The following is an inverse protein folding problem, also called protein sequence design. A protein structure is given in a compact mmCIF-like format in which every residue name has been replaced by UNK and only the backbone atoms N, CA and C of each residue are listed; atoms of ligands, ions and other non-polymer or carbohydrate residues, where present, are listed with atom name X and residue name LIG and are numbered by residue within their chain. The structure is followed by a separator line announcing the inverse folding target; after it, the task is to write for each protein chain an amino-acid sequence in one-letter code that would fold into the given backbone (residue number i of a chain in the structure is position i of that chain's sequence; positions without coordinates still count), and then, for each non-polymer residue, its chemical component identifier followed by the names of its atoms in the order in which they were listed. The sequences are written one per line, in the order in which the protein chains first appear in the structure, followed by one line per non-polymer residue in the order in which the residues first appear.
data_IF_128607924982
#
_entry.id   IF_128607924982
#
_cell.length_a   1.000
_cell.length_b   1.000
_cell.length_c   1.000
_cell.angle_alpha   90.00
_cell.angle_beta   90.00
_cell.angle_gamma   90.00
#
_symmetry.space_group_name_H-M   'P 1'
#
loop_
_entity.id
_entity.type
_entity.pdbx_description
1 polymer ?
#
# COMPACT_ATOMS: atom_id res chain seq x y z
N UNK A 1 -6.27 -20.44 -16.59
CA UNK A 1 -5.44 -20.78 -15.28
C UNK A 1 -5.44 -18.92 -15.20
N UNK A 2 -5.77 -19.05 -13.89
CA UNK A 2 -6.23 -17.96 -13.00
C UNK A 2 -4.90 -17.73 -12.05
N UNK A 3 -4.34 -16.81 -12.59
CA UNK A 3 -2.98 -16.17 -11.71
C UNK A 3 -2.95 -14.49 -11.90
N UNK A 4 -3.78 -13.44 -11.79
CA UNK A 4 -2.62 -12.54 -10.51
C UNK A 4 -4.38 -11.53 -10.19
N UNK A 5 -4.66 -12.23 -8.77
CA UNK A 5 -5.31 -11.20 -7.89
C UNK A 5 -4.62 -9.83 -7.81
N UNK A 6 -5.21 -9.21 -8.59
CA UNK A 6 -4.98 -7.79 -8.53
C UNK A 6 -5.39 -7.48 -6.93
N UNK A 7 -4.50 -7.41 -5.93
CA UNK A 7 -5.35 -7.65 -4.02
C UNK A 7 -5.65 -5.72 -4.14
N UNK A 8 -6.89 -5.59 -4.46
CA UNK A 8 -6.86 -4.26 -4.02
C UNK A 8 -7.79 -4.78 -2.49
N UNK A 9 -7.34 -3.86 -1.76
CA UNK A 9 -7.64 -3.22 -0.41
C UNK A 9 -7.90 -2.42 0.01
N UNK A 10 -8.55 -1.60 0.90
CA UNK A 10 -8.52 -0.46 1.84
C UNK A 10 -8.35 -0.83 2.87
N UNK A 11 -6.49 0.08 3.66
CA UNK A 11 -6.43 0.45 4.70
C UNK A 11 -6.52 1.61 5.32
N UNK A 12 -7.06 1.36 6.44
CA UNK A 12 -7.67 2.92 7.39
C UNK A 12 -6.37 3.18 8.21
N UNK A 13 -5.37 4.35 7.56
CA UNK A 13 -4.92 4.84 8.41
C UNK A 13 -5.17 5.80 9.58
N UNK A 14 -4.91 5.32 11.02
CA UNK A 14 -5.77 6.26 11.97
C UNK A 14 -4.60 6.98 12.28
N UNK A 15 -4.41 8.39 11.99
CA UNK A 15 -3.77 9.36 12.96
C UNK A 15 -4.62 9.97 13.57
N UNK A 16 -4.55 9.52 14.85
CA UNK A 16 -4.73 10.04 16.13
C UNK A 16 -6.19 10.51 15.89
N UNK A 17 -7.67 9.24 16.77
CA UNK A 17 -8.09 10.17 17.39
C UNK A 17 -9.68 10.48 17.08
N UNK A 18 -10.13 10.51 15.63
CA UNK A 18 -11.11 11.08 14.81
C UNK A 18 -11.56 10.55 13.49
N UNK A 19 -10.36 10.58 12.86
CA UNK A 19 -10.61 10.46 11.29
C UNK A 19 -9.87 9.81 10.53
N UNK A 20 -10.49 8.25 10.52
CA UNK A 20 -9.59 7.16 9.70
C UNK A 20 -9.79 7.52 7.92
N UNK A 21 -8.14 7.81 7.93
CA UNK A 21 -8.03 7.78 6.15
C UNK A 21 -7.99 6.83 5.63
N UNK A 22 -9.35 6.62 4.82
CA UNK A 22 -9.74 5.14 4.14
C UNK A 22 -8.10 5.67 2.92
N UNK A 23 -7.30 4.27 2.60
CA UNK A 23 -6.25 4.57 1.82
C UNK A 23 -6.64 3.48 1.19
N UNK A 24 -6.85 3.93 -0.26
CA UNK A 24 -6.90 2.46 -0.97
C UNK A 24 -5.53 2.39 -1.67
N UNK A 25 -5.16 0.65 -1.16
CA UNK A 25 -4.25 -0.10 -2.05
C UNK A 25 -4.31 -0.93 -2.80
N UNK A 26 -3.50 -0.88 -4.05
CA UNK A 26 -3.62 -1.44 -4.92
C UNK A 26 -2.40 -2.39 -5.21
N UNK A 27 -1.98 -3.75 -4.81
CA UNK A 27 -0.95 -4.93 -5.05
C UNK A 27 -1.44 -4.94 -6.64
N UNK A 28 0.24 -4.87 -7.11
CA UNK A 28 0.23 -5.27 -8.55
C UNK A 28 1.60 -5.73 -8.72
N UNK A 29 1.84 -6.89 -9.15
CA UNK A 29 3.10 -7.84 -9.72
C UNK A 29 3.27 -7.59 -11.27
N UNK A 30 4.43 -6.93 -11.67
CA UNK A 30 4.86 -7.02 -13.20
C UNK A 30 5.20 -8.44 -13.48
N UNK A 31 5.00 -8.53 -14.41
CA UNK A 31 5.75 -10.02 -15.70
C UNK A 31 6.92 -10.44 -15.12
N UNK A 32 7.70 -9.18 -14.83
CA UNK A 32 9.04 -9.29 -14.53
C UNK A 32 9.25 -9.96 -13.15
N UNK A 33 8.22 -10.37 -12.55
CA UNK A 33 7.92 -10.63 -10.69
C UNK A 33 8.38 -9.22 -10.11
N UNK A 34 7.81 -8.45 -10.27
CA UNK A 34 8.43 -7.32 -9.50
C UNK A 34 7.01 -6.55 -8.48
N UNK A 35 6.92 -6.52 -7.71
CA UNK A 35 5.54 -6.61 -6.90
C UNK A 35 5.84 -4.89 -6.12
N UNK A 36 4.56 -4.37 -6.64
CA UNK A 36 4.42 -2.68 -6.11
C UNK A 36 3.32 -2.51 -5.64
N UNK A 37 3.11 -1.58 -4.86
CA UNK A 37 1.63 -1.38 -4.17
C UNK A 37 1.33 0.47 -4.47
N UNK A 38 0.42 0.66 -4.86
CA UNK A 38 -0.36 1.82 -5.68
C UNK A 38 -1.22 1.88 -4.25
N UNK A 39 -1.16 3.54 -3.66
CA UNK A 39 -1.69 3.83 -1.99
C UNK A 39 -2.03 4.87 -3.08
N UNK A 40 -3.67 5.07 -2.91
CA UNK A 40 -4.59 6.46 -2.73
C UNK A 40 -5.08 6.90 -2.22
N UNK A 41 -4.66 8.17 -1.69
CA UNK A 41 -5.29 8.69 -0.37
C UNK A 41 -6.02 10.02 -0.70
N UNK A 42 -7.38 10.04 -0.81
CA UNK A 42 -8.09 10.80 -1.78
C UNK A 42 -7.64 11.10 -3.24
N UNK A 43 -7.05 12.04 -3.32
CA UNK A 43 -6.79 12.75 -4.49
C UNK A 43 -4.89 12.46 -4.97
N UNK A 44 -4.55 12.38 -3.88
CA UNK A 44 -2.85 11.62 -4.24
C UNK A 44 -2.88 10.16 -4.61
N UNK A 45 -2.46 10.13 -5.77
CA UNK A 45 -2.02 8.46 -6.00
C UNK A 45 -0.51 8.34 -5.61
N UNK A 46 -0.16 7.29 -4.67
CA UNK A 46 1.57 7.08 -4.81
C UNK A 46 1.70 5.40 -4.85
N UNK A 47 2.76 5.12 -5.68
CA UNK A 47 3.42 4.13 -5.64
C UNK A 47 4.51 3.86 -4.47
N UNK A 48 4.36 2.88 -4.19
CA UNK A 48 5.38 2.16 -3.11
C UNK A 48 5.77 0.93 -3.34
N UNK A 49 7.28 0.65 -3.24
CA UNK A 49 7.35 -0.65 -3.56
C UNK A 49 8.44 -1.16 -2.53
N UNK A 50 7.68 -2.77 -2.03
CA UNK A 50 8.31 -3.25 -0.59
C UNK A 50 9.52 -4.13 -1.16
N UNK A 51 10.82 -3.74 -1.51
CA UNK A 51 11.92 -4.40 -1.12
C UNK A 51 12.41 -5.00 0.71
N UNK A 52 13.74 -4.46 0.88
CA UNK A 52 13.80 -4.81 1.94
C UNK A 52 12.88 -3.57 3.48
N UNK A 53 12.79 -2.34 2.95
CA UNK A 53 12.04 -1.51 3.43
C UNK A 53 10.79 -0.69 2.11
N UNK A 54 9.75 -0.04 2.96
CA UNK A 54 9.02 0.39 1.82
C UNK A 54 8.98 1.85 0.94
N UNK A 55 9.41 1.80 -0.03
CA UNK A 55 10.12 3.27 -0.57
C UNK A 55 9.22 3.41 -1.55
N UNK A 56 8.74 4.68 -1.70
CA UNK A 56 7.83 5.44 -2.70
C UNK A 56 9.10 5.37 -4.59
N UNK A 57 8.26 4.80 -5.00
CA UNK A 57 8.68 4.80 -6.39
C UNK A 57 8.24 6.16 -7.53
N UNK A 58 6.87 6.40 -6.82
CA UNK A 58 6.03 7.52 -7.57
C UNK A 58 4.86 7.86 -7.01
N UNK A 59 4.90 9.29 -6.78
CA UNK A 59 4.05 10.09 -6.35
C UNK A 59 5.11 10.76 -5.43
N UNK A 60 4.49 11.82 -4.31
CA UNK A 60 5.18 12.34 -2.96
C UNK A 60 4.26 12.18 -2.15
N UNK A 61 4.81 10.97 -0.81
CA UNK A 61 4.31 10.62 0.35
C UNK A 61 5.58 10.79 0.91
N UNK A 62 5.12 11.42 2.34
CA UNK A 62 5.82 11.77 3.42
C UNK A 62 6.22 10.35 4.12
N UNK A 63 7.68 10.18 4.21
CA UNK A 63 8.11 8.97 4.79
C UNK A 63 7.47 8.41 5.97
N UNK A 64 7.06 9.22 6.92
CA UNK A 64 6.18 8.98 7.92
C UNK A 64 5.05 8.16 7.99
N UNK A 65 4.33 8.62 6.57
CA UNK A 65 3.16 7.67 6.18
C UNK A 65 3.30 6.53 5.30
N UNK A 66 4.31 6.60 4.68
CA UNK A 66 5.17 5.21 3.89
C UNK A 66 5.37 4.48 4.89
N UNK A 67 6.38 4.25 6.06
CA UNK A 67 6.46 3.77 6.75
C UNK A 67 5.20 2.82 8.07
N UNK A 68 4.27 4.17 7.74
CA UNK A 68 2.41 3.25 8.84
C UNK A 68 1.71 2.63 7.80
N UNK A 69 1.66 2.99 6.69
CA UNK A 69 0.97 2.76 5.36
C UNK A 69 1.54 1.06 5.18
N UNK A 70 3.11 1.30 4.91
CA UNK A 70 3.91 0.05 4.68
C UNK A 70 3.17 -0.96 5.47
N UNK A 71 3.66 -0.75 7.29
CA UNK A 71 3.01 -1.60 8.63
C UNK A 71 2.27 -2.09 8.39
N UNK A 72 0.64 -1.46 7.83
CA UNK A 72 -0.65 -1.56 8.27
C UNK A 72 -1.06 -2.11 6.78
N UNK A 73 -0.24 -2.55 5.74
CA UNK A 73 -0.36 -3.20 4.35
C UNK A 73 0.25 -5.11 4.82
N UNK A 74 1.54 -4.20 5.18
CA UNK A 74 2.38 -5.98 5.61
C UNK A 74 1.56 -6.69 7.05
N UNK A 75 0.78 -5.57 7.86
CA UNK A 75 -0.55 -6.79 9.21
C UNK A 75 -1.58 -7.30 7.71
N UNK A 76 -2.01 -6.24 7.13
CA UNK A 76 -3.38 -6.95 6.35
C UNK A 76 -2.94 -8.35 5.64
N UNK A 77 -1.58 -8.24 4.75
CA UNK A 77 -1.13 -9.63 4.05
C UNK A 77 -0.81 -10.52 5.10
N UNK A 78 -0.12 -10.36 5.72
CA UNK A 78 0.41 -11.15 7.08
C UNK A 78 -0.72 -11.96 7.59
N UNK A 79 -2.41 -11.20 8.23
CA UNK A 79 -3.16 -11.14 8.95
C UNK A 79 -4.21 -12.62 7.79
N UNK A 80 -3.72 -12.56 6.64
CA UNK A 80 -4.21 -13.63 5.46
C UNK A 80 -3.80 -14.43 4.90
N UNK A 81 -2.78 -14.83 5.68
CA UNK A 81 -1.48 -15.61 5.16
C UNK A 81 -1.71 -17.28 5.88
#
# INVERSE_FOLDING_TARGET
METSENKKFTVNINKDGSNAQSTEVTHKETTDGLSYYICKIGENEVQLRKDDHWEVIWGELDPEKVATLGAEIDKHILKHS
#
